data_IF_808734424599
#
_entry.id   IF_808734424599
#
_cell.length_a   1.000
_cell.length_b   1.000
_cell.length_c   1.000
_cell.angle_alpha   90.00
_cell.angle_beta   90.00
_cell.angle_gamma   90.00
#
_symmetry.space_group_name_H-M   'P 1'
#
loop_
_entity.id
_entity.type
_entity.pdbx_description
1 polymer ?
#
# COMPACT_ATOMS: atom_id res chain seq x y z
N UNK A 1 -4.88 -20.51 6.34
CA UNK A 1 -4.01 -19.10 6.89
C UNK A 1 -3.70 -19.51 7.78
N UNK A 2 -2.46 -18.86 7.75
CA UNK A 2 -1.13 -18.74 8.80
C UNK A 2 -1.15 -17.37 9.76
N UNK A 3 -0.99 -17.49 10.87
CA UNK A 3 -0.83 -16.02 11.27
C UNK A 3 0.66 -15.88 11.87
N UNK A 4 0.81 -14.78 11.37
CA UNK A 4 2.53 -13.86 11.90
C UNK A 4 2.26 -12.62 12.07
N UNK A 5 1.89 -12.40 13.65
CA UNK A 5 2.13 -11.33 14.02
C UNK A 5 3.32 -10.49 13.78
N UNK A 6 4.58 -11.21 13.46
CA UNK A 6 5.94 -10.46 13.70
C UNK A 6 6.43 -11.14 12.41
N UNK A 7 7.01 -10.47 11.36
CA UNK A 7 6.94 -11.05 9.72
C UNK A 7 8.16 -11.84 10.02
N UNK A 8 8.66 -13.12 10.98
CA UNK A 8 9.17 -13.74 10.96
C UNK A 8 9.50 -15.23 10.22
N UNK A 9 7.95 -15.13 9.60
CA UNK A 9 7.62 -15.99 8.35
C UNK A 9 8.29 -15.83 7.33
N UNK A 10 8.27 -14.29 6.69
CA UNK A 10 8.88 -13.93 5.76
C UNK A 10 10.45 -14.67 5.39
N UNK A 11 11.27 -14.42 6.47
CA UNK A 11 12.36 -14.93 6.53
C UNK A 11 12.71 -16.59 6.41
N UNK A 12 11.82 -16.92 7.26
CA UNK A 12 11.82 -18.69 7.19
C UNK A 12 11.35 -19.14 6.02
N UNK A 13 10.26 -18.81 5.06
CA UNK A 13 9.63 -19.32 4.22
C UNK A 13 10.18 -19.01 2.91
N UNK A 14 11.05 -17.47 2.67
CA UNK A 14 11.89 -17.47 1.52
C UNK A 14 10.81 -17.14 0.52
N UNK A 15 9.74 -16.48 0.66
CA UNK A 15 8.62 -16.59 -0.51
C UNK A 15 9.34 -15.80 -1.92
N UNK A 16 9.13 -16.41 -2.88
CA UNK A 16 8.89 -15.82 -4.63
C UNK A 16 8.40 -14.21 -4.43
N UNK A 17 6.86 -14.36 -3.68
CA UNK A 17 6.38 -12.74 -3.66
C UNK A 17 6.29 -12.57 -2.41
N UNK A 18 6.08 -11.48 -2.25
CA UNK A 18 5.93 -10.81 -1.16
C UNK A 18 4.85 -9.32 -1.21
N UNK A 19 3.69 -9.46 -0.95
CA UNK A 19 2.07 -9.05 -1.09
C UNK A 19 1.90 -7.95 -0.04
N UNK A 20 2.71 -6.82 0.76
CA UNK A 20 2.30 -5.87 1.76
C UNK A 20 1.21 -5.31 1.44
N UNK A 21 0.01 -5.67 2.19
CA UNK A 21 -1.45 -4.77 2.10
C UNK A 21 -1.65 -4.35 3.60
N UNK A 22 -0.77 -4.08 4.63
CA UNK A 22 -0.70 -3.85 5.95
C UNK A 22 -1.69 -2.42 5.35
N UNK A 23 -2.64 -1.83 5.93
CA UNK A 23 -3.15 -1.22 5.75
C UNK A 23 -2.87 0.51 7.14
N UNK A 24 -1.06 0.46 7.17
CA UNK A 24 -0.93 1.39 8.07
C UNK A 24 -0.83 2.73 7.19
N UNK A 25 -0.70 2.69 5.71
CA UNK A 25 -0.65 4.10 5.00
C UNK A 25 0.95 4.65 5.35
N UNK A 26 1.71 4.19 5.95
CA UNK A 26 2.98 4.38 5.95
C UNK A 26 4.18 2.58 5.88
N UNK A 27 5.21 3.16 5.59
CA UNK A 27 5.69 1.65 5.36
C UNK A 27 6.23 1.10 6.95
N UNK A 28 6.00 -0.31 7.17
CA UNK A 28 6.25 -0.86 8.78
C UNK A 28 7.10 -1.58 8.88
N UNK A 29 8.31 -1.57 7.53
CA UNK A 29 8.87 -2.48 7.59
C UNK A 29 9.21 -3.30 6.41
N UNK A 30 8.64 -2.95 5.17
CA UNK A 30 8.85 -3.89 4.08
C UNK A 30 9.93 -3.64 3.23
N UNK A 31 10.50 -4.78 2.83
CA UNK A 31 11.81 -4.12 2.25
C UNK A 31 11.93 -4.72 0.49
N UNK A 32 12.62 -4.24 -0.12
CA UNK A 32 13.17 -4.82 -1.61
C UNK A 32 13.35 -6.47 -1.48
N UNK A 33 13.85 -6.41 -0.04
CA UNK A 33 14.74 -8.15 0.20
C UNK A 33 13.67 -9.04 1.03
N UNK A 34 12.60 -8.81 1.11
CA UNK A 34 11.72 -9.79 1.69
C UNK A 34 11.32 -10.75 0.95
N UNK A 35 11.63 -10.83 -0.60
CA UNK A 35 11.28 -11.32 -2.07
C UNK A 35 11.89 -10.57 -2.89
N UNK A 36 12.26 -12.00 -4.00
CA UNK A 36 12.46 -11.13 -5.32
C UNK A 36 11.40 -10.44 -6.07
N UNK A 37 10.10 -10.74 -5.61
CA UNK A 37 9.18 -9.75 -6.06
C UNK A 37 8.09 -9.24 -4.75
N UNK A 38 8.47 -8.10 -4.33
CA UNK A 38 7.62 -7.06 -3.71
C UNK A 38 6.69 -5.88 -4.05
N UNK A 39 5.55 -6.28 -3.60
CA UNK A 39 4.61 -5.21 -4.29
C UNK A 39 3.42 -4.97 -3.11
N UNK A 40 3.85 -3.55 -3.28
CA UNK A 40 2.78 -2.93 -1.94
C UNK A 40 1.69 -2.40 -2.13
N UNK A 41 0.60 -2.56 -1.12
CA UNK A 41 -0.44 -1.53 -1.59
C UNK A 41 -0.79 -0.33 -1.14
N UNK A 42 -1.16 0.53 -2.10
CA UNK A 42 -1.46 2.28 -1.62
C UNK A 42 -0.60 2.95 -1.35
N UNK A 43 -0.67 4.20 -0.20
CA UNK A 43 0.15 5.34 0.09
C UNK A 43 1.10 4.28 1.29
N UNK A 44 2.15 4.94 1.59
CA UNK A 44 3.25 4.96 2.35
C UNK A 44 4.41 4.14 1.82
N UNK A 45 5.07 3.93 0.13
CA UNK A 45 5.53 3.31 -0.15
C UNK A 45 6.11 3.69 -1.17
N UNK A 46 7.43 3.79 -1.56
CA UNK A 46 8.29 4.20 -2.90
C UNK A 46 8.65 3.05 -3.35
N UNK A 47 8.08 2.72 -4.75
CA UNK A 47 8.83 2.03 -5.66
C UNK A 47 10.36 2.20 -6.15
N UNK A 48 10.77 1.27 -6.29
CA UNK A 48 11.90 1.19 -6.30
C UNK A 48 13.19 1.47 -5.20
N UNK A 49 12.53 2.12 -4.24
CA UNK A 49 13.53 1.70 -2.64
C UNK A 49 12.37 1.09 -1.90
N UNK A 50 11.09 1.02 -1.62
CA UNK A 50 10.65 0.05 -0.28
C UNK A 50 9.88 -1.01 -1.05
N UNK A 51 9.99 -1.56 -2.12
CA UNK A 51 8.83 -2.46 -2.94
C UNK A 51 9.15 -2.66 -4.62
N UNK A 52 9.09 -3.26 -5.04
CA UNK A 52 9.41 -2.99 -6.62
C UNK A 52 8.10 -2.50 -7.44
N UNK A 53 6.99 -2.72 -6.85
CA UNK A 53 5.76 -2.17 -7.85
C UNK A 53 4.59 -1.32 -6.29
N UNK A 54 3.95 -0.58 -7.14
CA UNK A 54 2.85 -0.42 -5.89
C UNK A 54 1.73 -0.74 -6.63
N UNK A 55 0.36 -0.93 -5.86
CA UNK A 55 -0.88 -0.59 -6.48
C UNK A 55 -1.75 0.52 -5.89
N UNK A 56 -1.78 1.15 -6.75
CA UNK A 56 -2.70 2.27 -6.36
C UNK A 56 -4.07 1.73 -5.68
N UNK A 57 -4.45 2.59 -4.08
CA UNK A 57 -5.84 1.62 -3.80
C UNK A 57 -6.77 3.02 -3.34
N UNK A 58 -6.05 4.38 -3.61
CA UNK A 58 -6.99 5.70 -3.62
C UNK A 58 -8.03 5.34 -4.45
N UNK A 59 -9.27 5.69 -4.32
CA UNK A 59 -10.64 5.71 -5.16
C UNK A 59 -10.16 6.90 -6.08
N UNK A 60 -10.25 6.79 -7.58
CA UNK A 60 -9.76 7.63 -8.50
C UNK A 60 -9.68 7.14 -9.80
N UNK A 61 -8.83 7.85 -10.82
CA UNK A 61 -8.86 8.09 -12.37
C UNK A 61 -7.76 6.51 -12.00
N UNK A 62 -6.86 6.54 -10.78
CA UNK A 62 -5.73 5.92 -10.88
C UNK A 62 -5.51 4.40 -10.00
N UNK A 63 -6.76 4.34 -9.93
CA UNK A 63 -7.19 3.21 -8.86
C UNK A 63 -6.97 1.99 -9.45
N UNK A 64 -6.24 0.92 -8.71
CA UNK A 64 -5.82 -0.42 -9.24
C UNK A 64 -4.85 -0.57 -10.33
N UNK A 65 -4.29 0.43 -10.31
CA UNK A 65 -2.80 0.44 -11.10
C UNK A 65 -1.37 0.43 -10.42
N UNK A 66 -0.51 -0.42 -11.61
CA UNK A 66 0.73 -0.55 -11.31
C UNK A 66 1.71 0.84 -11.32
N UNK A 67 2.39 1.15 -10.48
CA UNK A 67 3.14 2.08 -10.52
C UNK A 67 4.40 1.14 -9.84
N UNK A 68 5.19 1.92 -10.79
CA UNK A 68 6.94 1.60 -11.00
C UNK A 68 7.60 2.52 -10.65
N UNK A 69 9.04 2.46 -10.81
CA UNK A 69 9.59 3.56 -10.29
C UNK A 69 9.76 4.72 -11.14
N UNK A 70 9.73 5.70 -10.83
CA UNK A 70 9.29 7.15 -11.46
C UNK A 70 7.74 7.05 -12.06
N UNK A 71 6.79 6.27 -11.94
CA UNK A 71 5.65 6.45 -12.22
C UNK A 71 4.90 7.21 -11.29
N UNK A 72 3.03 6.75 -11.22
CA UNK A 72 2.70 7.16 -10.31
C UNK A 72 2.42 9.20 -10.63
N UNK A 73 0.80 9.56 -9.90
CA UNK A 73 0.31 10.41 -10.19
C UNK A 73 1.12 11.27 -10.21
N UNK A 74 2.06 11.27 -9.30
CA UNK A 74 3.34 12.89 -9.18
C UNK A 74 4.90 12.51 -9.53
N UNK A 75 4.58 11.30 -10.87
CA UNK A 75 6.18 10.89 -11.19
C UNK A 75 7.27 10.37 -10.23
N UNK A 76 6.40 10.50 -8.70
CA UNK A 76 8.10 10.39 -7.78
C UNK A 76 8.03 8.50 -7.47
N UNK A 77 7.32 7.73 -8.10
CA UNK A 77 6.88 6.73 -7.92
C UNK A 77 6.03 6.25 -6.63
N UNK A 78 5.28 6.64 -5.90
CA UNK A 78 4.88 6.45 -5.50
C UNK A 78 2.78 6.56 -5.67
N UNK A 79 1.84 5.72 -4.82
CA UNK A 79 0.65 5.91 -4.99
C UNK A 79 0.02 7.54 -4.10
N UNK A 80 -1.52 7.83 -4.59
CA UNK A 80 -1.80 8.87 -4.07
C UNK A 80 -1.46 9.08 -2.04
N UNK A 81 -1.43 10.24 -1.84
CA UNK A 81 -1.28 10.34 -0.30
C UNK A 81 -2.83 10.35 -0.06
N UNK A 82 -2.98 9.69 1.47
CA UNK A 82 -4.68 9.71 2.11
C UNK A 82 -4.80 10.86 2.11
N UNK A 83 -5.81 11.01 1.46
CA UNK A 83 -6.68 12.36 1.45
C UNK A 83 -6.86 12.53 3.14
N UNK A 84 -7.35 11.48 3.70
CA UNK A 84 -8.33 11.45 4.99
C UNK A 84 -9.88 12.02 4.99
N UNK A 85 -10.08 11.88 3.53
CA UNK A 85 -11.56 12.37 2.98
C UNK A 85 -12.25 11.55 2.87
N UNK A 86 -13.14 10.77 3.61
CA UNK A 86 -14.22 8.81 3.09
C UNK A 86 -14.32 9.85 1.30
N UNK A 87 -14.04 8.91 0.26
CA UNK A 87 -14.59 8.61 -0.44
C UNK A 87 -16.26 8.63 -0.61
N UNK A 88 -17.19 9.83 -1.58
CA UNK A 88 -18.27 9.62 -1.63
C UNK A 88 -19.20 7.75 -1.28
N UNK A 89 -19.79 7.99 -0.48
CA UNK A 89 -20.50 6.86 -0.50
C UNK A 89 -22.02 6.97 -0.54
N UNK A 90 -22.53 6.45 -1.80
CA UNK A 90 -24.29 6.73 -2.17
C UNK A 90 -24.68 8.21 -1.49
N UNK A 91 -24.23 9.62 -1.14
CA UNK A 91 -24.46 10.61 -1.16
C UNK A 91 -24.74 11.11 0.12
N UNK A 92 -23.81 10.49 1.16
CA UNK A 92 -23.42 11.25 2.32
C UNK A 92 -22.62 11.31 2.84
N UNK A 93 -22.09 12.73 3.13
CA UNK A 93 -20.87 12.51 4.01
C UNK A 93 -21.60 12.68 5.20
N UNK A 94 -21.30 11.92 5.76
CA UNK A 94 -21.43 11.99 7.00
C UNK A 94 -19.81 12.15 8.26
N UNK A 95 -19.63 13.65 8.41
CA UNK A 95 -18.46 13.73 9.27
C UNK A 95 -18.44 12.58 9.95
N UNK A 96 -17.24 11.89 10.12
CA UNK A 96 -16.96 11.02 11.74
C UNK A 96 -16.70 12.05 12.82
N UNK A 97 -18.01 12.35 13.97
CA UNK A 97 -17.98 13.28 14.77
C UNK A 97 -19.32 12.71 15.42
N UNK A 98 -19.79 11.62 15.75
CA UNK A 98 -21.01 11.48 16.44
C UNK A 98 -20.94 9.82 16.63
N UNK A 99 -20.05 9.31 18.15
CA UNK A 99 -20.30 8.68 18.53
C UNK A 99 -19.88 8.95 20.04
N UNK A 100 -20.35 9.61 20.90
CA UNK A 100 -21.15 9.23 22.55
C UNK A 100 -21.80 8.39 22.69
#
# INVERSE_FOLDING_TARGET
>A
MLVDPDPALVVRLKPQIVVDAIIAKVNTGTTLHDAPLVIALGPGFTAGQDCHAIIETNRGHWLGRVIYPGGGPGGDGRAEANTNIPGQIKGQNRPTGCYR
#
